data_IF_060232750970
#
_entry.id   IF_060232750970
#
_cell.length_a   1.000
_cell.length_b   1.000
_cell.length_c   1.000
_cell.angle_alpha   90.00
_cell.angle_beta   90.00
_cell.angle_gamma   90.00
#
_symmetry.space_group_name_H-M   'P 1'
#
loop_
_entity.id
_entity.type
_entity.pdbx_description
1 polymer ?
#
# COMPACT_ATOMS: atom_id res chain seq x y z
N UNK A 1 23.84 -15.76 -0.24
CA UNK A 1 22.29 -16.26 0.06
C UNK A 1 21.51 -14.72 0.64
N UNK A 2 20.71 -14.55 -0.36
CA UNK A 2 19.83 -13.20 -0.04
C UNK A 2 18.73 -13.70 0.98
N UNK A 3 18.85 -12.11 2.18
CA UNK A 3 17.73 -12.23 3.05
C UNK A 3 16.68 -12.51 2.95
N UNK A 4 16.04 -12.45 1.56
CA UNK A 4 14.64 -12.93 1.21
C UNK A 4 14.35 -14.30 0.38
N UNK A 5 15.77 -15.38 0.54
CA UNK A 5 15.65 -16.31 -0.47
C UNK A 5 14.67 -17.21 0.30
N UNK A 6 13.43 -17.79 -0.83
CA UNK A 6 12.60 -18.83 -0.33
C UNK A 6 11.27 -17.93 0.43
N UNK A 7 11.04 -16.13 0.18
CA UNK A 7 10.25 -15.94 0.99
C UNK A 7 9.41 -15.55 -0.58
N UNK A 8 7.79 -15.01 0.17
CA UNK A 8 7.22 -14.90 -0.35
C UNK A 8 6.33 -13.63 -0.42
N UNK A 9 6.66 -12.62 -1.70
CA UNK A 9 6.23 -10.92 -1.49
C UNK A 9 5.17 -10.63 -2.17
N UNK A 10 3.99 -10.17 -1.56
CA UNK A 10 3.21 -9.46 -2.95
C UNK A 10 3.61 -7.78 -2.45
N UNK A 11 3.53 -7.02 -3.72
CA UNK A 11 3.24 -5.48 -3.96
C UNK A 11 2.70 -4.83 -4.75
N UNK A 12 1.53 -4.27 -3.84
CA UNK A 12 0.74 -3.54 -4.89
C UNK A 12 1.17 -2.36 -5.05
N UNK A 13 0.45 -2.21 -6.41
CA UNK A 13 0.87 -1.02 -7.64
C UNK A 13 2.02 -1.24 -8.39
N UNK A 14 2.43 -2.51 -8.55
CA UNK A 14 3.78 -2.79 -8.89
C UNK A 14 4.44 -2.40 -10.23
N UNK A 15 3.81 -1.69 -11.49
CA UNK A 15 3.88 -1.31 -12.27
C UNK A 15 4.85 -0.41 -12.45
N UNK A 16 5.28 0.41 -11.63
CA UNK A 16 5.23 1.33 -11.74
C UNK A 16 6.56 2.75 -10.26
N UNK A 17 7.05 3.41 -10.48
CA UNK A 17 7.65 4.09 -9.31
C UNK A 17 7.96 3.19 -8.63
N UNK A 18 7.86 3.59 -6.86
CA UNK A 18 7.79 2.98 -5.71
C UNK A 18 7.55 1.32 -5.87
N UNK A 19 6.72 0.81 -6.46
CA UNK A 19 6.12 -0.20 -6.43
C UNK A 19 6.89 -0.97 -7.45
N UNK A 20 7.36 -0.15 -8.73
CA UNK A 20 8.15 -1.46 -9.18
C UNK A 20 9.87 -1.51 -8.57
N UNK A 21 10.34 -0.46 -8.07
CA UNK A 21 11.69 -0.62 -7.28
C UNK A 21 11.60 -1.21 -5.85
N UNK A 22 10.42 -1.14 -5.33
CA UNK A 22 10.06 -2.61 -4.45
C UNK A 22 10.58 -3.69 -4.51
N UNK A 23 9.68 -4.06 -5.96
CA UNK A 23 9.62 -5.67 -6.26
C UNK A 23 10.65 -6.12 -7.11
N UNK A 24 12.20 -4.92 -7.58
CA UNK A 24 13.10 -5.22 -7.99
C UNK A 24 14.29 -5.44 -6.93
N UNK A 25 14.01 -4.88 -5.72
CA UNK A 25 14.84 -4.93 -4.32
C UNK A 25 14.54 -6.29 -3.72
N UNK A 26 13.19 -6.57 -3.71
CA UNK A 26 13.04 -7.50 -2.93
C UNK A 26 13.75 -8.89 -3.71
N UNK A 27 13.31 -8.52 -5.20
CA UNK A 27 13.75 -9.53 -5.93
C UNK A 27 15.20 -10.25 -6.45
N UNK A 28 15.72 -9.20 -6.24
CA UNK A 28 17.08 -9.34 -5.72
C UNK A 28 17.98 -9.31 -4.45
N UNK A 29 17.00 -9.13 -3.35
CA UNK A 29 17.01 -9.85 -2.40
C UNK A 29 16.68 -11.77 -1.92
N UNK A 30 16.48 -12.48 -3.45
CA UNK A 30 16.00 -13.64 -3.47
C UNK A 30 15.01 -13.31 -3.51
N UNK A 31 13.92 -12.92 -3.18
CA UNK A 31 12.24 -13.26 -2.63
C UNK A 31 11.49 -13.75 -4.46
N UNK A 32 10.68 -14.41 -3.92
CA UNK A 32 9.41 -14.53 -5.33
C UNK A 32 8.57 -13.80 -4.87
N UNK A 33 7.99 -12.52 -6.09
CA UNK A 33 7.51 -11.54 -5.81
C UNK A 33 6.36 -11.50 -6.46
N UNK A 34 5.17 -11.52 -6.16
CA UNK A 34 3.69 -11.17 -6.85
C UNK A 34 3.83 -9.55 -6.91
N UNK A 35 3.99 -9.26 -8.40
CA UNK A 35 3.55 -7.84 -8.91
C UNK A 35 2.02 -7.75 -9.29
N UNK A 36 1.07 -6.86 -8.19
CA UNK A 36 0.20 -6.82 -8.29
C UNK A 36 -0.42 -5.08 -8.97
N UNK A 37 -1.06 -5.34 -10.09
CA UNK A 37 -1.41 -4.25 -10.97
C UNK A 37 -2.49 -4.60 -11.59
N UNK A 38 -3.39 -3.28 -11.69
CA UNK A 38 -4.82 -3.16 -11.99
C UNK A 38 -4.68 -3.06 -13.80
N UNK A 39 -3.79 -2.68 -14.71
CA UNK A 39 -3.56 -3.06 -16.12
C UNK A 39 -2.53 -3.69 -16.28
N UNK A 40 -2.88 -5.04 -17.15
CA UNK A 40 -2.72 -6.21 -17.97
C UNK A 40 -1.44 -5.43 -18.86
N UNK A 41 -1.96 -4.64 -19.54
CA UNK A 41 0.01 -3.85 -20.58
C UNK A 41 0.60 -3.35 -19.62
N UNK A 42 0.23 -2.12 -19.12
CA UNK A 42 1.23 -1.70 -17.64
C UNK A 42 1.95 -2.86 -17.04
N UNK A 43 1.07 -3.73 -16.53
CA UNK A 43 2.23 -5.05 -15.67
C UNK A 43 2.99 -5.80 -16.45
N UNK A 44 2.68 -6.15 -17.98
CA UNK A 44 3.43 -6.97 -18.58
C UNK A 44 4.46 -5.74 -19.29
N UNK A 45 4.78 -4.27 -19.67
CA UNK A 45 5.49 -3.72 -19.65
C UNK A 45 6.65 -3.45 -18.74
N UNK A 46 6.14 -3.86 -17.73
CA UNK A 46 7.01 -3.33 -16.22
C UNK A 46 7.61 -4.75 -15.82
N UNK A 47 6.97 -6.20 -16.18
CA UNK A 47 7.52 -7.13 -15.92
C UNK A 47 8.49 -7.52 -17.22
N UNK A 48 8.53 -7.14 -18.03
CA UNK A 48 9.34 -7.34 -19.17
C UNK A 48 10.62 -6.76 -18.64
N UNK A 49 10.83 -5.66 -18.71
CA UNK A 49 11.84 -4.92 -18.00
C UNK A 49 12.76 -5.17 -16.50
N UNK A 50 12.19 -5.73 -15.56
CA UNK A 50 12.10 -6.25 -14.26
C UNK A 50 13.30 -7.76 -14.85
N UNK A 51 12.73 -8.70 -15.85
CA UNK A 51 12.86 -10.06 -15.92
C UNK A 51 14.41 -9.70 -17.20
N UNK A 52 14.70 -8.60 -17.77
CA UNK A 52 15.95 -8.28 -17.83
C UNK A 52 17.14 -9.14 -17.11
N UNK A 53 16.90 -9.05 -15.96
CA UNK A 53 17.74 -9.86 -14.97
C UNK A 53 16.97 -11.27 -15.07
N UNK A 54 17.45 -12.45 -15.48
CA UNK A 54 16.97 -13.41 -15.16
C UNK A 54 16.85 -14.47 -13.90
N UNK A 55 17.77 -14.14 -12.88
CA UNK A 55 17.95 -14.77 -11.57
C UNK A 55 16.18 -14.03 -10.94
N UNK A 56 16.09 -13.14 -10.89
CA UNK A 56 14.55 -12.80 -10.15
C UNK A 56 13.63 -13.51 -10.65
N UNK A 57 12.76 -14.18 -9.39
CA UNK A 57 11.39 -14.48 -9.94
C UNK A 57 10.59 -13.64 -9.42
N UNK A 58 9.58 -13.39 -10.26
CA UNK A 58 8.37 -12.66 -10.43
C UNK A 58 7.15 -12.64 -11.06
N UNK A 59 6.10 -12.73 -11.20
CA UNK A 59 5.03 -13.01 -11.07
C UNK A 59 4.19 -11.88 -11.39
N UNK A 60 3.46 -11.29 -12.49
CA UNK A 60 2.53 -10.65 -12.43
C UNK A 60 1.12 -11.25 -12.25
N UNK A 61 0.37 -10.47 -11.65
CA UNK A 61 -1.11 -11.25 -10.98
C UNK A 61 -1.81 -9.54 -11.38
N UNK A 62 -3.41 -9.89 -11.99
CA UNK A 62 -3.83 -8.97 -12.03
C UNK A 62 -5.18 -8.41 -10.95
N UNK A 63 -5.21 -7.65 -10.17
CA UNK A 63 -6.46 -7.19 -9.12
C UNK A 63 -6.70 -5.80 -9.55
N UNK A 64 -7.76 -5.24 -9.12
CA UNK A 64 -8.40 -3.44 -9.02
C UNK A 64 -8.54 -3.57 -7.89
N UNK A 65 -8.15 -2.79 -7.06
CA UNK A 65 -8.06 -2.25 -5.71
C UNK A 65 -9.40 -1.52 -5.56
N UNK A 66 -10.13 -1.52 -6.44
CA UNK A 66 -11.41 -0.56 -6.07
C UNK A 66 -12.62 -1.91 -6.56
N UNK A 67 -12.43 -2.35 -6.92
CA UNK A 67 -13.83 -3.41 -6.82
C UNK A 67 -13.11 -5.14 -6.11
N UNK A 68 -14.30 -5.08 -5.06
CA UNK A 68 -14.15 -6.45 -4.10
C UNK A 68 -13.90 -7.89 -4.73
N UNK A 69 -14.99 -8.10 -5.81
CA UNK A 69 -15.15 -9.22 -6.45
C UNK A 69 -13.25 -9.46 -7.22
N UNK A 70 -12.74 -9.03 -7.72
CA UNK A 70 -11.50 -8.04 -8.20
C UNK A 70 -10.34 -8.82 -7.08
N UNK A 71 -10.34 -8.07 -5.87
CA UNK A 71 -9.63 -8.53 -4.65
C UNK A 71 -9.77 -10.08 -4.27
N UNK A 72 -10.98 -10.53 -4.23
CA UNK A 72 -11.01 -11.71 -4.01
C UNK A 72 -10.89 -12.91 -4.62
N UNK A 73 -11.20 -12.97 -5.94
CA UNK A 73 -10.62 -13.61 -7.06
C UNK A 73 -8.97 -13.44 -6.74
N UNK A 74 -8.32 -12.50 -6.78
CA UNK A 74 -6.92 -12.51 -6.26
C UNK A 74 -6.06 -13.07 -5.43
N UNK A 75 -7.02 -12.98 -4.37
CA UNK A 75 -6.87 -13.78 -2.85
C UNK A 75 -7.11 -15.47 -3.40
N UNK A 76 -7.89 -15.70 -3.81
CA UNK A 76 -8.40 -17.00 -4.06
C UNK A 76 -6.91 -17.63 -4.83
N UNK A 77 -6.83 -17.17 -5.72
CA UNK A 77 -5.47 -17.52 -6.46
C UNK A 77 -4.21 -17.76 -6.11
N UNK A 78 -4.54 -16.52 -4.85
CA UNK A 78 -3.30 -16.76 -3.90
C UNK A 78 -3.12 -18.18 -3.03
N UNK A 79 -3.88 -18.09 -2.33
CA UNK A 79 -4.32 -19.14 -1.44
C UNK A 79 -4.34 -20.41 -2.05
N UNK A 80 -4.76 -20.77 -3.16
CA UNK A 80 -4.45 -21.83 -4.05
C UNK A 80 -3.09 -22.11 -4.24
N UNK A 81 -2.49 -21.25 -4.68
CA UNK A 81 -0.95 -21.52 -5.16
C UNK A 81 -0.13 -21.52 -4.00
N UNK A 82 -0.49 -20.54 -3.44
CA UNK A 82 1.11 -20.35 -2.38
C UNK A 82 0.41 -20.45 -0.97
N UNK A 83 0.89 -21.80 0.00
CA UNK A 83 0.71 -21.73 1.54
C UNK A 83 0.89 -20.65 2.34
N UNK A 84 1.82 -19.92 2.24
CA UNK A 84 2.77 -18.68 3.03
C UNK A 84 2.83 -17.68 2.32
N UNK A 85 2.35 -16.08 2.59
CA UNK A 85 2.77 -15.43 2.49
C UNK A 85 3.54 -14.17 3.61
N UNK A 86 5.09 -14.61 3.31
CA UNK A 86 6.00 -13.72 3.84
C UNK A 86 6.05 -12.06 4.15
N UNK A 87 5.75 -11.53 2.95
CA UNK A 87 6.04 -9.60 3.01
C UNK A 87 4.39 -9.52 1.80
N UNK A 88 3.90 -8.42 2.86
CA UNK A 88 2.57 -7.41 2.10
C UNK A 88 2.68 -6.42 2.25
N UNK A 89 3.07 -5.34 0.83
CA UNK A 89 3.17 -4.29 1.00
C UNK A 89 2.32 -3.64 0.33
N UNK A 90 1.34 -2.96 0.72
CA UNK A 90 0.42 -2.45 0.56
C UNK A 90 0.46 -0.56 -0.13
N UNK A 91 1.59 -0.65 -1.25
CA UNK A 91 1.89 0.57 -1.93
C UNK A 91 1.00 1.21 -3.04
N UNK A 92 -0.09 0.48 -3.54
CA UNK A 92 -0.61 1.22 -4.50
C UNK A 92 -1.60 2.46 -4.38
N UNK A 93 -1.34 3.55 -4.75
CA UNK A 93 -1.74 4.55 -4.22
C UNK A 93 -2.40 5.67 -5.51
N UNK A 94 -3.77 5.87 -5.07
CA UNK A 94 -4.20 6.88 -6.05
C UNK A 94 -4.83 8.23 -6.07
N UNK A 95 -4.61 9.45 -6.49
CA UNK A 95 -5.27 10.59 -6.11
C UNK A 95 -6.07 10.98 -7.31
N UNK A 96 -6.96 11.83 -6.82
CA UNK A 96 -7.66 12.61 -8.10
C UNK A 96 -7.92 13.89 -7.49
N UNK A 97 -8.35 15.01 -8.54
CA UNK A 97 -8.99 16.03 -8.69
C UNK A 97 -10.13 16.37 -8.29
N UNK A 98 -10.79 15.37 -9.24
CA UNK A 98 -12.60 15.16 -9.13
C UNK A 98 -12.73 13.98 -7.98
N UNK A 99 -13.86 13.90 -7.43
CA UNK A 99 -14.92 13.17 -7.19
C UNK A 99 -14.92 12.21 -7.62
N UNK A 100 -14.61 10.73 -7.44
CA UNK A 100 -14.57 9.66 -8.09
C UNK A 100 -15.05 8.60 -7.44
N UNK A 101 -15.95 7.89 -7.92
CA UNK A 101 -16.05 6.59 -6.88
C UNK A 101 -15.39 5.24 -7.79
N UNK A 102 -15.36 4.09 -6.55
CA UNK A 102 -15.46 2.73 -6.60
C UNK A 102 -16.62 1.99 -7.37
N UNK A 103 -16.59 0.80 -7.86
CA UNK A 103 -17.56 0.26 -8.22
C UNK A 103 -18.62 -0.33 -7.26
N UNK A 104 -18.35 -0.28 -5.66
CA UNK A 104 -18.89 -0.40 -4.63
C UNK A 104 -19.52 1.29 -4.02
N UNK A 105 -19.33 2.15 -5.19
CA UNK A 105 -19.73 3.41 -4.54
C UNK A 105 -19.30 4.50 -3.55
N UNK A 106 -17.84 3.66 -3.17
CA UNK A 106 -17.12 4.47 -2.38
C UNK A 106 -16.03 5.51 -3.42
N UNK A 107 -16.13 6.84 -2.28
CA UNK A 107 -14.91 7.87 -2.49
C UNK A 107 -13.58 7.05 -3.19
N UNK A 108 -12.99 7.40 -4.33
CA UNK A 108 -12.03 6.69 -5.02
C UNK A 108 -10.73 6.71 -4.34
N UNK A 109 -10.53 8.21 -3.72
CA UNK A 109 -9.05 7.43 -2.89
C UNK A 109 -9.43 6.60 -1.42
N UNK A 110 -10.28 7.29 -0.70
CA UNK A 110 -10.27 6.19 0.75
C UNK A 110 -10.93 4.75 0.12
N UNK A 111 -12.13 4.27 -1.03
CA UNK A 111 -12.16 2.98 -1.50
C UNK A 111 -10.52 2.14 -1.67
N UNK A 112 -9.67 2.71 -2.88
CA UNK A 112 -8.53 2.34 -3.22
C UNK A 112 -7.45 2.53 -2.52
N UNK A 113 -7.00 3.61 -2.02
CA UNK A 113 -6.15 3.94 -0.70
C UNK A 113 -5.96 3.25 0.24
N UNK A 114 -7.39 2.79 1.25
CA UNK A 114 -7.51 2.06 1.83
C UNK A 114 -8.59 0.79 1.93
N UNK A 115 -9.96 1.11 2.03
CA UNK A 115 -10.82 -0.17 1.88
C UNK A 115 -10.43 -0.98 1.05
N UNK A 116 -9.85 -1.31 -0.56
CA UNK A 116 -9.17 -1.47 -0.74
C UNK A 116 -8.26 -3.00 -0.20
N UNK A 117 -6.96 -1.91 0.61
CA UNK A 117 -6.14 -2.67 1.23
C UNK A 117 -6.62 -3.25 2.41
N UNK A 118 -7.48 -3.17 2.64
CA UNK A 118 -7.89 -3.30 4.15
C UNK A 118 -8.59 -4.99 3.68
N UNK A 119 -9.57 -4.74 2.82
CA UNK A 119 -9.97 -6.44 2.42
C UNK A 119 -8.72 -6.99 1.97
N UNK A 120 -8.23 -6.35 0.99
CA UNK A 120 -6.83 -7.32 0.33
C UNK A 120 -5.95 -8.25 1.65
N UNK A 121 -5.22 -7.37 2.72
CA UNK A 121 -5.09 -6.97 3.71
C UNK A 121 -5.55 -8.57 4.93
N UNK A 122 -6.62 -8.37 5.12
CA UNK A 122 -7.77 -9.31 5.86
C UNK A 122 -7.74 -10.22 5.21
N UNK A 123 -7.93 -10.37 4.16
CA UNK A 123 -8.21 -11.86 3.73
C UNK A 123 -7.04 -12.46 3.13
N UNK A 124 -5.72 -11.82 3.47
CA UNK A 124 -4.27 -12.91 3.26
C UNK A 124 -3.87 -13.31 4.74
N UNK A 125 -4.18 -12.26 5.82
CA UNK A 125 -3.85 -12.72 7.20
C UNK A 125 -3.90 -14.24 7.00
N UNK A 126 -4.61 -14.85 6.56
CA UNK A 126 -4.65 -16.36 6.76
C UNK A 126 -3.93 -17.03 6.23
N UNK A 127 -3.06 -16.74 5.52
CA UNK A 127 -2.08 -17.12 4.59
C UNK A 127 -0.12 -16.95 5.65
N UNK A 128 -0.40 -15.74 6.22
CA UNK A 128 0.79 -15.37 6.99
C UNK A 128 1.13 -15.86 7.84
N UNK A 129 1.69 -16.62 8.58
CA UNK A 129 2.93 -16.90 9.94
C UNK A 129 3.21 -15.96 10.78
N UNK A 130 4.01 -16.15 11.64
CA UNK A 130 4.97 -15.63 12.64
C UNK A 130 6.05 -15.04 11.95
N UNK A 131 6.81 -14.05 12.29
CA UNK A 131 7.49 -13.23 11.69
C UNK A 131 7.05 -12.81 9.89
N UNK A 132 6.09 -12.63 9.18
CA UNK A 132 5.29 -12.32 8.48
C UNK A 132 5.57 -10.70 8.29
N UNK A 133 5.40 -10.19 7.77
CA UNK A 133 5.82 -8.73 7.74
C UNK A 133 4.38 -8.05 6.43
N UNK A 134 3.69 -6.74 7.29
CA UNK A 134 3.04 -6.12 7.04
C UNK A 134 3.34 -4.44 6.29
N UNK A 135 3.36 -4.08 5.49
CA UNK A 135 3.70 -2.86 5.10
C UNK A 135 3.01 -1.72 4.55
N UNK A 136 2.26 -0.87 4.81
CA UNK A 136 1.48 0.37 4.54
C UNK A 136 1.86 1.49 4.18
N UNK A 137 1.98 1.67 2.74
CA UNK A 137 2.21 3.25 2.16
C UNK A 137 1.40 4.29 2.89
N UNK A 138 2.04 5.12 3.69
CA UNK A 138 1.34 6.22 4.13
C UNK A 138 1.19 7.57 3.13
N UNK A 139 1.51 8.51 4.04
CA UNK A 139 1.86 9.78 3.35
C UNK A 139 1.80 11.13 4.72
N UNK A 140 3.13 11.81 4.68
CA UNK A 140 2.61 12.93 5.27
C UNK A 140 1.40 13.63 5.46
N UNK A 141 1.18 13.49 4.25
CA UNK A 141 -0.70 13.78 4.47
C UNK A 141 -1.63 13.70 5.49
N UNK A 142 -1.43 12.52 5.71
CA UNK A 142 -2.09 11.89 6.90
C UNK A 142 -2.13 13.19 8.55
N UNK A 143 -1.30 14.08 8.28
CA UNK A 143 -1.09 14.89 9.21
C UNK A 143 -2.24 15.74 9.89
N UNK A 144 -2.66 16.44 8.40
CA UNK A 144 -3.93 16.84 8.20
C UNK A 144 -5.24 16.02 8.14
N UNK A 145 -5.21 15.52 7.81
CA UNK A 145 -6.53 13.70 8.04
C UNK A 145 -7.07 13.94 8.96
N UNK A 146 -8.57 13.68 8.23
CA UNK A 146 -9.67 13.44 9.52
C UNK A 146 -10.46 12.39 8.91
N UNK A 147 -11.04 11.32 9.98
CA UNK A 147 -12.25 10.31 9.42
C UNK A 147 -13.61 11.15 9.28
N UNK A 148 -13.87 10.88 8.34
CA UNK A 148 -15.39 11.60 8.35
C UNK A 148 -16.82 10.64 7.96
N UNK A 149 -16.69 9.54 9.11
CA UNK A 149 -17.78 8.50 9.26
C UNK A 149 -19.27 9.32 8.81
N UNK A 150 -19.94 10.62 8.94
CA UNK A 150 -20.91 10.92 8.40
C UNK A 150 -21.27 11.30 6.91
N UNK A 151 -19.73 11.30 6.52
CA UNK A 151 -19.52 11.59 5.09
C UNK A 151 -18.61 10.52 4.77
N UNK A 152 -18.26 9.65 4.78
CA UNK A 152 -17.05 8.49 4.58
C UNK A 152 -16.62 9.20 2.73
N UNK A 153 -17.88 8.96 2.41
CA UNK A 153 -17.59 9.52 1.03
C UNK A 153 -17.57 11.22 0.11
N UNK A 154 -17.43 11.65 1.19
CA UNK A 154 -17.09 13.56 0.88
C UNK A 154 -18.08 14.05 -0.01
N UNK A 155 -19.41 13.74 0.08
CA UNK A 155 -20.25 13.89 -1.23
C UNK A 155 -20.58 15.42 -1.22
N UNK A 156 -20.26 15.87 0.36
CA UNK A 156 -20.20 17.47 0.68
C UNK A 156 -18.99 17.66 0.45
N UNK A 157 -18.63 18.86 -0.43
CA UNK A 157 -17.13 19.65 -0.24
C UNK A 157 -16.22 19.03 -0.33
N UNK A 158 -16.09 17.79 -1.17
CA UNK A 158 -14.31 17.37 -2.09
C UNK A 158 -13.76 18.07 -2.31
N UNK A 159 -12.55 18.14 -1.92
CA UNK A 159 -11.29 18.63 -2.55
C UNK A 159 -10.17 17.12 -2.42
N UNK A 160 -9.18 17.50 -3.17
CA UNK A 160 -7.97 16.08 -3.51
C UNK A 160 -7.61 16.43 -2.46
N UNK A 161 -7.19 16.73 -1.45
CA UNK A 161 -6.15 17.18 -0.34
C UNK A 161 -7.05 16.71 0.70
N UNK A 162 -8.59 16.73 0.88
CA UNK A 162 -9.42 16.33 1.87
C UNK A 162 -9.53 14.62 1.72
N UNK A 163 -9.85 14.16 0.53
CA UNK A 163 -9.72 12.83 0.30
C UNK A 163 -8.38 12.60 0.57
N UNK A 164 -7.52 12.74 -0.20
CA UNK A 164 -6.30 12.04 -0.08
C UNK A 164 -5.62 11.94 1.57
N UNK A 165 -5.70 12.93 2.22
CA UNK A 165 -5.25 12.63 3.39
C UNK A 165 -6.59 11.61 4.63
N UNK A 166 -7.43 11.77 4.31
CA UNK A 166 -8.64 11.24 4.99
C UNK A 166 -8.17 9.37 4.60
N UNK A 167 -7.61 9.38 3.75
CA UNK A 167 -6.67 7.83 3.11
C UNK A 167 -5.83 7.57 3.51
N UNK A 168 -4.80 8.62 3.98
CA UNK A 168 -3.40 8.16 4.77
C UNK A 168 -3.42 8.12 5.52
N UNK A 169 -4.60 9.48 6.27
CA UNK A 169 -4.92 8.88 8.17
C UNK A 169 -5.20 7.37 8.09
N UNK A 170 -6.31 7.27 7.67
CA UNK A 170 -6.81 5.35 7.54
C UNK A 170 -5.54 4.43 7.25
N UNK A 171 -4.84 4.51 6.46
CA UNK A 171 -4.13 3.78 6.12
C UNK A 171 -3.18 3.71 7.97
N UNK A 172 -2.64 4.81 8.57
CA UNK A 172 -1.91 4.70 9.73
C UNK A 172 -2.84 4.19 10.54
N UNK A 173 -4.43 4.67 11.34
CA UNK A 173 -5.17 3.82 11.88
C UNK A 173 -5.12 2.27 12.17
N UNK A 174 -5.10 2.12 10.46
CA UNK A 174 -5.42 0.43 9.97
C UNK A 174 -4.19 -0.34 10.30
N UNK A 175 -3.00 0.59 10.42
CA UNK A 175 -1.67 -0.39 10.56
C UNK A 175 -1.91 -0.05 12.16
N UNK A 176 -1.78 0.71 12.72
CA UNK A 176 -2.11 0.34 14.43
C UNK A 176 -3.18 -0.62 14.77
N UNK A 177 -3.87 -0.41 14.77
CA UNK A 177 -5.66 -1.63 14.93
C UNK A 177 -4.73 -3.06 14.41
N UNK A 178 -4.64 -2.79 13.10
CA UNK A 178 -4.14 -4.06 12.84
C UNK A 178 -2.88 -5.13 13.63
N UNK A 179 -1.92 -4.03 13.80
CA UNK A 179 -0.46 -4.38 14.71
C UNK A 179 -1.27 -5.39 16.35
N UNK A 180 -2.15 -4.67 16.76
CA UNK A 180 -2.36 -4.69 17.81
C UNK A 180 -3.04 -6.18 17.63
N UNK A 181 -4.17 -6.44 17.04
CA UNK A 181 -5.21 -7.79 16.77
C UNK A 181 -4.02 -8.67 16.31
N UNK A 182 -3.17 -8.43 15.44
CA UNK A 182 -1.74 -9.79 15.18
C UNK A 182 -0.61 -9.62 16.07
N UNK A 183 -0.74 -9.26 16.96
CA UNK A 183 0.73 -9.12 17.83
C UNK A 183 0.88 -10.68 18.46
N UNK A 184 -0.78 -11.44 18.58
CA UNK A 184 -0.11 -12.67 19.33
C UNK A 184 0.24 -13.60 17.95
N UNK A 185 -0.13 -13.67 17.21
CA UNK A 185 0.36 -14.10 16.04
C UNK A 185 1.60 -13.98 15.65
N UNK A 186 2.19 -12.79 15.99
CA UNK A 186 3.97 -12.61 15.74
C UNK A 186 3.58 -12.43 14.11
N UNK A 187 2.62 -11.26 13.40
CA UNK A 187 2.93 -11.00 12.41
C UNK A 187 3.23 -9.64 12.44
N UNK A 188 4.03 -8.77 11.92
CA UNK A 188 4.35 -7.46 12.59
C UNK A 188 3.72 -6.54 11.30
N UNK A 189 2.85 -5.41 11.72
CA UNK A 189 2.75 -3.97 10.78
C UNK A 189 2.80 -3.13 10.65
N UNK A 190 3.47 -2.60 10.12
CA UNK A 190 3.95 -0.99 9.64
C UNK A 190 3.90 -0.04 9.05
N UNK A 191 4.05 0.95 8.79
CA UNK A 191 3.74 1.89 8.34
C UNK A 191 4.32 2.99 7.53
N UNK A 192 5.10 3.37 6.78
CA UNK A 192 6.15 4.74 6.08
C UNK A 192 5.60 5.47 5.13
N UNK A 193 6.18 6.50 5.42
CA UNK A 193 5.90 7.99 4.40
C UNK A 193 7.35 8.03 3.76
N UNK A 194 7.26 8.02 2.00
CA UNK A 194 8.33 7.89 1.39
C UNK A 194 8.80 9.10 1.14
N UNK A 195 8.36 10.45 1.57
CA UNK A 195 8.91 11.43 1.33
C UNK A 195 7.88 12.49 -0.11
N UNK A 196 8.25 13.29 -0.53
CA UNK A 196 7.98 13.27 -1.89
C UNK A 196 8.54 13.16 -2.73
N UNK A 197 8.20 12.03 -3.42
CA UNK A 197 8.98 11.13 -4.51
C UNK A 197 8.26 12.19 -5.94
N UNK A 198 8.76 11.98 -6.83
CA UNK A 198 8.58 12.06 -8.07
C UNK A 198 7.89 10.57 -8.83
N UNK A 199 6.82 10.33 -8.14
CA UNK A 199 5.57 9.37 -9.31
C UNK A 199 4.42 9.85 -9.80
N UNK A 200 4.41 8.99 -10.98
CA UNK A 200 2.60 9.47 -11.69
C UNK A 200 2.04 9.15 -10.76
N UNK A 201 2.13 9.66 -9.05
CA UNK A 201 0.30 9.80 -8.35
C UNK A 201 0.38 11.34 -8.56
N UNK A 202 -1.19 11.81 -8.97
CA UNK A 202 -1.50 13.07 -9.49
C UNK A 202 -1.40 13.35 -10.62
N UNK A 203 -0.80 12.69 -11.58
CA UNK A 203 -0.85 13.06 -12.92
C UNK A 203 -1.80 12.24 -13.67
N UNK A 204 -2.85 13.39 -14.38
CA UNK A 204 -4.15 12.81 -14.82
C UNK A 204 -3.78 12.12 -15.87
N UNK A 205 -3.71 11.06 -16.58
CA UNK A 205 -3.30 10.28 -17.56
C UNK A 205 -3.44 10.56 -18.74
N UNK A 206 -5.12 10.44 -18.46
CA UNK A 206 -5.79 10.89 -19.95
C UNK A 206 -6.28 12.23 -20.14
N UNK A 207 -5.83 13.11 -19.42
CA UNK A 207 -5.34 14.69 -19.61
C UNK A 207 -4.43 14.89 -19.81
N UNK A 208 -3.51 14.23 -18.95
CA UNK A 208 -1.99 14.95 -19.04
C UNK A 208 -1.57 16.36 -18.00
N UNK A 209 -2.93 16.16 -17.02
CA UNK A 209 -2.99 17.09 -16.65
C UNK A 209 -1.90 16.88 -15.18
N UNK A 210 -0.90 17.96 -14.97
CA UNK A 210 0.05 17.49 -13.43
C UNK A 210 1.59 17.59 -14.09
N UNK A 211 1.72 17.18 -15.74
CA UNK A 211 2.82 16.45 -15.98
C UNK A 211 4.26 18.23 -15.91
N UNK A 212 3.19 19.10 -16.30
CA UNK A 212 3.78 20.32 -16.48
C UNK A 212 4.63 20.68 -14.88
N UNK A 213 3.71 20.79 -14.21
CA UNK A 213 3.98 21.04 -12.86
C UNK A 213 5.07 19.82 -11.72
N UNK A 214 4.83 18.92 -11.94
CA UNK A 214 5.65 18.04 -11.73
C UNK A 214 6.72 17.73 -12.39
N UNK A 215 6.88 18.02 -13.24
CA UNK A 215 8.14 18.21 -14.39
C UNK A 215 9.00 19.22 -13.77
N UNK A 216 8.42 20.74 -13.52
CA UNK A 216 8.98 21.87 -12.63
C UNK A 216 9.81 21.46 -11.72
N UNK A 217 8.87 20.50 -10.96
CA UNK A 217 9.01 20.40 -9.41
C UNK A 217 10.21 19.31 -9.06
N UNK A 218 10.43 18.65 -10.51
CA UNK A 218 11.50 17.20 -10.39
C UNK A 218 12.63 17.06 -9.54
N UNK A 219 13.70 17.85 -9.62
CA UNK A 219 14.68 18.63 -9.05
C UNK A 219 14.41 18.57 -7.61
N UNK A 220 13.48 18.43 -6.87
CA UNK A 220 13.01 18.52 -5.30
C UNK A 220 12.37 17.40 -4.92
N UNK A 221 11.94 16.04 -5.37
CA UNK A 221 11.57 15.11 -5.26
C UNK A 221 12.44 14.28 -5.59
N UNK A 222 12.79 13.27 -4.53
CA UNK A 222 13.23 11.24 -4.51
C UNK A 222 12.73 10.67 -5.48
N UNK A 223 13.87 9.93 -5.77
CA UNK A 223 13.68 8.77 -7.09
C UNK A 223 12.91 8.00 -6.64
N UNK A 224 12.19 6.74 -7.21
CA UNK A 224 11.23 5.98 -7.02
C UNK A 224 12.09 4.82 -6.13
N UNK A 225 13.15 4.86 -6.21
CA UNK A 225 14.30 4.30 -5.43
C UNK A 225 14.33 4.72 -3.79
N UNK A 226 14.49 5.83 -3.50
CA UNK A 226 14.74 6.47 -2.80
C UNK A 226 13.33 6.67 -1.85
N UNK A 227 12.00 6.80 -2.13
CA UNK A 227 10.89 6.57 -1.56
C UNK A 227 10.90 5.28 -1.57
N UNK A 228 11.25 4.12 -1.94
CA UNK A 228 10.89 2.86 -1.69
C UNK A 228 11.69 2.58 -1.00
N UNK A 229 12.88 2.75 -0.05
CA UNK A 229 13.64 2.48 0.67
C UNK A 229 13.02 2.11 2.42
N UNK A 230 12.34 2.68 2.62
CA UNK A 230 11.57 2.31 3.92
C UNK A 230 10.52 1.26 3.75
N UNK A 231 9.85 1.40 2.73
CA UNK A 231 8.87 0.00 2.45
C UNK A 231 10.16 -1.20 2.65
N UNK A 232 10.86 -0.98 1.59
CA UNK A 232 11.95 -2.03 1.57
C UNK A 232 12.72 -2.35 3.16
N UNK A 233 13.40 -1.60 3.72
CA UNK A 233 13.68 -1.65 4.78
C UNK A 233 12.72 -2.04 5.96
N UNK A 234 11.51 -2.06 6.15
CA UNK A 234 9.98 -2.58 6.96
C UNK A 234 9.66 -4.09 6.61
N UNK A 235 10.09 -3.94 5.28
CA UNK A 235 9.89 -5.79 4.62
C UNK A 235 11.14 -6.82 5.00
N UNK A 236 12.46 -6.39 4.80
CA UNK A 236 13.63 -7.24 5.10
C UNK A 236 14.47 -7.14 6.18
N UNK A 237 14.87 -5.91 6.77
CA UNK A 237 15.40 -5.65 7.79
C UNK A 237 15.16 -6.48 9.02
N UNK A 238 16.20 -7.23 9.85
CA UNK A 238 16.42 -7.48 10.70
C UNK A 238 16.45 -7.04 12.07
N UNK A 239 16.91 -5.61 11.78
CA UNK A 239 16.58 -4.34 12.93
C UNK A 239 14.85 -4.42 13.43
N UNK A 240 13.84 -4.12 12.44
CA UNK A 240 12.35 -4.42 12.85
C UNK A 240 11.61 -5.37 12.73
N UNK A 241 12.23 -6.94 12.99
CA UNK A 241 11.34 -7.69 12.89
C UNK A 241 10.69 -8.06 13.95
N UNK A 242 10.64 -7.47 14.99
CA UNK A 242 9.69 -7.07 16.27
C UNK A 242 8.82 -5.94 16.49
N UNK A 243 9.59 -4.79 15.70
CA UNK A 243 8.88 -3.61 15.70
C UNK A 243 7.75 -3.84 14.98
N UNK A 244 6.34 -3.43 15.84
CA UNK A 244 5.13 -3.63 15.21
C UNK A 244 4.07 -1.80 15.47
N UNK A 245 3.25 -1.77 14.81
CA UNK A 245 2.50 -0.79 15.19
C UNK A 245 2.73 0.66 14.41
N UNK A 246 4.03 0.84 14.21
CA UNK A 246 4.81 2.34 14.17
C UNK A 246 4.36 3.03 12.85
N UNK A 247 5.14 3.95 12.20
CA UNK A 247 5.35 4.96 11.34
C UNK A 247 6.75 5.15 11.07
N UNK A 248 7.07 5.47 10.07
CA UNK A 248 8.48 5.16 9.70
C UNK A 248 8.95 6.26 8.87
N UNK A 249 9.48 6.84 8.46
CA UNK A 249 10.28 7.64 7.95
C UNK A 249 11.77 7.68 7.97
N UNK A 250 12.23 7.43 6.53
CA UNK A 250 13.78 7.45 6.83
C UNK A 250 14.73 6.52 7.24
N UNK A 251 14.07 5.13 7.37
CA UNK A 251 14.00 4.32 8.11
C UNK A 251 14.44 3.87 9.48
N UNK A 252 13.44 4.99 9.96
CA UNK A 252 13.32 5.50 11.40
C UNK A 252 12.34 5.64 12.07
N UNK A 253 11.85 5.30 13.30
CA UNK A 253 10.60 5.60 13.56
C UNK A 253 10.27 6.77 13.70
N UNK A 254 8.76 7.83 13.34
CA UNK A 254 9.25 8.86 13.16
C UNK A 254 7.51 9.40 13.92
N UNK A 255 7.63 10.75 14.18
CA UNK A 255 5.89 11.06 15.00
C UNK A 255 5.22 11.21 13.82
N UNK A 256 3.78 10.70 14.23
CA UNK A 256 2.91 10.86 13.41
C UNK A 256 2.11 11.87 14.14
N UNK A 257 0.86 11.35 13.46
CA UNK A 257 0.01 12.97 13.90
C UNK A 257 -0.81 12.59 15.28
N UNK A 258 -1.47 13.66 16.18
CA UNK A 258 -1.55 12.98 17.42
C UNK A 258 -3.14 12.27 17.07
N UNK A 259 -4.16 12.15 15.82
CA UNK A 259 -5.55 11.62 15.38
C UNK A 259 -4.80 10.35 14.99
N UNK A 260 -3.28 9.78 14.51
CA UNK A 260 -3.27 8.79 13.95
C UNK A 260 -2.67 8.13 15.33
N UNK A 261 -2.78 8.47 16.37
CA UNK A 261 -2.38 7.88 17.79
C UNK A 261 -3.52 7.42 18.48
N UNK A 262 -4.62 7.79 17.91
CA UNK A 262 -5.87 7.61 18.60
C UNK A 262 -6.53 6.07 18.32
N UNK A 263 -6.38 5.56 19.33
CA UNK A 263 -6.34 3.29 19.36
C UNK A 263 -8.10 3.84 19.50
N UNK A 264 -8.69 4.12 19.92
CA UNK A 264 -10.69 4.36 19.95
C UNK A 264 -10.98 4.45 18.14
N UNK A 265 -10.31 5.56 17.87
CA UNK A 265 -9.95 6.21 16.46
C UNK A 265 -10.31 4.97 15.41
N UNK A 266 -8.62 4.68 15.58
CA UNK A 266 -8.44 3.30 15.09
C UNK A 266 -8.91 1.78 15.09
N UNK A 267 -9.69 1.47 16.30
CA UNK A 267 -10.68 0.67 16.26
C UNK A 267 -11.84 0.97 15.77
N UNK A 268 -12.41 2.00 15.93
CA UNK A 268 -13.89 2.71 15.10
C UNK A 268 -13.70 2.21 13.80
N UNK A 269 -12.79 2.81 12.91
CA UNK A 269 -12.20 3.11 11.11
C UNK A 269 -11.80 1.22 11.33
N UNK A 270 -11.74 0.64 12.08
CA UNK A 270 -11.25 -0.81 11.45
C UNK A 270 -12.51 -1.82 12.04
N UNK A 271 -13.07 -1.41 12.11
CA UNK A 271 -14.95 -2.02 12.68
C UNK A 271 -15.65 -1.36 11.57
N UNK A 272 -15.69 0.10 11.49
CA UNK A 272 -16.36 0.38 9.92
C UNK A 272 -15.99 -0.01 8.66
N UNK A 273 -14.47 -0.10 8.48
CA UNK A 273 -14.01 -0.60 7.29
C UNK A 273 -14.32 -2.09 6.91
N UNK A 274 -14.68 -2.97 8.37
CA UNK A 274 -15.41 -4.10 7.89
C UNK A 274 -16.45 -4.27 7.92
N UNK A 275 -17.26 -3.32 8.26
CA UNK A 275 -18.55 -3.30 7.71
C UNK A 275 -18.96 -3.15 6.44
N UNK A 276 -17.84 -2.49 5.79
CA UNK A 276 -17.61 -2.01 4.22
C UNK A 276 -17.51 -3.25 3.48
N UNK A 277 -16.90 -4.04 3.82
CA UNK A 277 -16.35 -5.00 3.23
C UNK A 277 -17.51 -6.11 3.43
N UNK A 278 -17.81 -6.33 4.27
CA UNK A 278 -18.61 -7.24 4.41
C UNK A 278 -20.24 -7.30 3.80
N UNK A 279 -20.90 -6.22 2.92
CA UNK A 279 -22.17 -6.15 2.28
C UNK A 279 -21.41 -6.78 0.51
#
# INVERSE_FOLDING_TARGET
>A
MGRMDNKLAIVTGANSGMGMATVEALSDEGAKVIMLCRSEKRGKEALQKLSENKDRQIELMLCDLGDYASIRSFVSRVKEKYKKLDVLVNNAGFISLDRQVTKEGLERQFGINHIGHFLLTTELVDVMDRGSRIVNVASGAHKTGKIHFDDINLTKGYNVIKGYSQSKLANVLFTRELARRLKDRGITVNCCHPGAVATNIGIDRDTGFGKTITSLLKPFFQTPAEGARTAIFLATDESVKDITGEYFYRCRIANSSRRSKDMELAKRLYEFSEQLVSR
#
